data_IF_077289411219
#
_entry.id   IF_077289411219
#
_cell.length_a   1.000
_cell.length_b   1.000
_cell.length_c   1.000
_cell.angle_alpha   90.00
_cell.angle_beta   90.00
_cell.angle_gamma   90.00
#
_symmetry.space_group_name_H-M   'P 1'
#
loop_
_entity.id
_entity.type
_entity.pdbx_description
1 polymer ?
#
# COMPACT_ATOMS: atom_id res chain seq x y z
N UNK A 1 -5.23 14.10 -9.29
CA UNK A 1 -4.91 13.27 -8.18
C UNK A 1 -5.71 13.82 -7.45
N UNK A 2 -6.95 13.39 -6.77
CA UNK A 2 -6.78 13.75 -5.36
C UNK A 2 -6.56 12.81 -4.41
N UNK A 3 -5.82 13.59 -2.99
CA UNK A 3 -5.19 13.25 -1.69
C UNK A 3 -6.32 13.52 -0.65
N UNK A 4 -7.35 12.79 -0.49
CA UNK A 4 -7.79 13.03 1.02
C UNK A 4 -6.69 12.41 2.33
N UNK A 5 -6.14 13.36 3.00
CA UNK A 5 -5.58 13.00 3.96
C UNK A 5 -6.03 12.92 5.01
N UNK A 6 -5.74 12.00 6.15
CA UNK A 6 -6.17 12.11 8.39
C UNK A 6 -5.03 12.13 9.02
N UNK A 7 -5.14 12.97 10.13
CA UNK A 7 -4.09 12.54 10.86
C UNK A 7 -4.17 11.01 11.49
N UNK A 8 -5.15 10.79 11.40
CA UNK A 8 -5.62 9.69 12.02
C UNK A 8 -7.10 9.11 11.68
N UNK A 9 -7.03 7.71 11.17
CA UNK A 9 -8.64 6.96 11.08
C UNK A 9 -8.35 5.81 11.13
N UNK A 10 -9.41 4.96 11.22
CA UNK A 10 -9.55 3.47 11.42
C UNK A 10 -8.89 2.44 10.57
N UNK A 11 -9.38 2.41 9.17
CA UNK A 11 -8.46 2.46 8.14
C UNK A 11 -8.94 2.93 6.74
N UNK A 12 -7.66 3.50 6.21
CA UNK A 12 -7.71 4.10 5.00
C UNK A 12 -8.35 3.17 3.97
N UNK A 13 -8.15 1.81 4.10
CA UNK A 13 -8.94 1.11 2.91
C UNK A 13 -10.44 0.43 3.46
N UNK A 14 -11.14 0.63 4.46
CA UNK A 14 -12.49 0.39 4.75
C UNK A 14 -13.19 1.86 4.40
N UNK A 15 -12.40 3.47 4.39
CA UNK A 15 -12.87 4.37 4.26
C UNK A 15 -12.86 4.44 2.33
N UNK A 16 -11.91 4.12 2.35
CA UNK A 16 -11.98 3.79 0.44
C UNK A 16 -13.22 3.16 -0.03
N UNK A 17 -13.73 2.19 0.66
CA UNK A 17 -14.42 1.33 -0.38
C UNK A 17 -15.68 1.54 0.20
N UNK A 18 -15.95 3.16 1.23
CA UNK A 18 -17.32 3.15 1.51
C UNK A 18 -17.45 4.54 0.71
N UNK A 19 -16.45 5.23 -0.14
CA UNK A 19 -16.91 6.10 -1.01
C UNK A 19 -18.35 5.69 -1.80
N UNK A 20 -19.16 6.61 -2.25
CA UNK A 20 -20.16 6.36 -3.05
C UNK A 20 -19.75 6.61 -4.35
N UNK A 21 -19.48 7.56 -4.76
CA UNK A 21 -19.17 7.77 -5.97
C UNK A 21 -17.23 8.55 -6.45
N UNK A 22 -16.16 7.82 -6.05
CA UNK A 22 -14.92 8.16 -5.68
C UNK A 22 -14.17 8.28 -7.23
N UNK A 23 -13.78 9.39 -7.58
CA UNK A 23 -13.44 9.24 -8.86
C UNK A 23 -11.43 8.58 -9.02
N UNK A 24 -11.32 7.87 -10.34
CA UNK A 24 -10.28 7.33 -10.27
C UNK A 24 -8.97 8.06 -9.78
N UNK A 25 -8.24 7.30 -8.66
CA UNK A 25 -6.86 7.46 -8.72
C UNK A 25 -6.93 8.70 -7.62
N UNK A 26 -8.13 9.03 -6.90
CA UNK A 26 -8.34 9.18 -5.71
C UNK A 26 -7.23 8.53 -4.63
N UNK A 27 -6.77 9.35 -3.79
CA UNK A 27 -6.24 8.30 -2.64
C UNK A 27 -6.14 8.66 -1.69
N UNK A 28 -6.32 7.74 -0.36
CA UNK A 28 -6.91 8.11 1.26
C UNK A 28 -5.71 7.75 1.67
N UNK A 29 -5.21 8.90 2.45
CA UNK A 29 -3.03 8.63 2.96
C UNK A 29 -3.76 8.58 4.50
N UNK A 30 -3.34 8.24 5.26
CA UNK A 30 -3.23 8.26 6.73
C UNK A 30 -1.95 8.65 7.37
N UNK A 31 -1.55 9.08 8.81
CA UNK A 31 -0.49 8.81 8.89
C UNK A 31 -0.47 8.19 10.19
N UNK A 32 -1.73 7.81 10.63
CA UNK A 32 -1.71 6.63 11.62
C UNK A 32 -3.16 5.80 11.62
N UNK A 33 -3.31 4.60 11.61
CA UNK A 33 -4.55 3.34 11.24
C UNK A 33 -4.39 2.79 12.82
N UNK A 34 -5.98 2.95 13.72
CA UNK A 34 -6.12 2.37 14.30
C UNK A 34 -6.96 0.83 14.54
N UNK A 35 -7.62 0.25 13.23
CA UNK A 35 -7.72 -0.84 12.59
C UNK A 35 -7.07 -0.68 11.26
N UNK A 36 -5.80 -1.08 11.26
CA UNK A 36 -5.46 -1.15 9.45
C UNK A 36 -5.59 -2.68 9.05
N UNK A 37 -6.15 -2.65 7.78
CA UNK A 37 -6.67 -3.97 7.38
C UNK A 37 -5.18 -4.71 6.12
N UNK A 38 -4.95 -6.09 6.90
CA UNK A 38 -4.64 -7.23 5.85
C UNK A 38 -5.12 -7.75 5.22
N UNK A 39 -4.26 -8.71 4.58
CA UNK A 39 -5.40 -9.90 3.82
C UNK A 39 -6.77 -10.60 5.23
N UNK A 40 -7.72 -10.89 4.45
CA UNK A 40 -8.53 -11.53 5.31
C UNK A 40 -9.10 -10.63 6.74
N UNK A 41 -8.80 -11.30 7.60
CA UNK A 41 -9.02 -10.99 9.19
C UNK A 41 -7.93 -10.19 9.47
N UNK A 42 -6.52 -10.20 8.82
CA UNK A 42 -5.41 -9.63 9.66
C UNK A 42 -5.31 -8.14 10.09
N UNK A 43 -4.84 -8.15 11.14
CA UNK A 43 -4.12 -6.63 11.73
C UNK A 43 -2.85 -5.97 10.87
N UNK A 44 -2.72 -5.26 10.07
CA UNK A 44 -2.28 -4.54 9.86
C UNK A 44 -1.31 -3.16 10.62
N UNK A 45 -0.40 -3.54 11.27
CA UNK A 45 -0.07 -2.44 12.45
C UNK A 45 0.47 -1.42 11.68
N UNK A 46 -0.14 -0.22 12.18
CA UNK A 46 -0.07 1.13 11.50
C UNK A 46 0.18 2.40 12.86
N UNK A 47 1.49 2.68 13.19
CA UNK A 47 1.90 3.69 13.98
C UNK A 47 1.99 4.99 12.96
N UNK A 48 1.94 6.02 14.00
CA UNK A 48 2.81 7.21 13.02
C UNK A 48 4.38 6.69 12.49
N UNK A 49 4.50 7.34 11.31
CA UNK A 49 5.74 7.32 10.48
C UNK A 49 5.83 6.16 9.31
N UNK A 50 4.37 5.68 9.42
CA UNK A 50 4.83 4.45 7.90
C UNK A 50 4.22 5.35 7.46
N UNK A 51 4.24 4.38 5.79
CA UNK A 51 3.09 5.25 5.03
C UNK A 51 2.04 4.28 4.64
N UNK A 52 0.91 4.68 4.56
CA UNK A 52 -0.45 3.89 5.05
C UNK A 52 -1.54 4.53 4.04
N UNK A 53 -2.09 3.94 2.84
CA UNK A 53 -2.88 4.75 1.64
C UNK A 53 -3.79 3.43 1.10
N UNK A 54 -4.51 4.28 0.67
CA UNK A 54 -5.17 3.48 0.07
C UNK A 54 -5.95 4.07 -1.63
N UNK A 55 -5.74 3.69 -2.80
CA UNK A 55 -5.90 4.40 -4.16
C UNK A 55 -7.09 3.45 -4.86
N UNK A 56 -8.08 4.34 -5.41
CA UNK A 56 -9.16 4.19 -6.40
C UNK A 56 -8.84 3.95 -7.61
N UNK A 57 -8.50 2.42 -7.94
CA UNK A 57 -7.98 1.77 -9.24
C UNK A 57 -9.28 2.47 -10.20
N UNK A 58 -8.51 2.70 -11.61
CA UNK A 58 -9.51 2.68 -12.56
C UNK A 58 -10.46 1.15 -13.37
N UNK A 59 -11.16 1.37 -14.15
CA UNK A 59 -11.86 0.37 -14.27
C UNK A 59 -10.93 -0.09 -15.53
N UNK A 60 -9.95 -1.47 -15.44
CA UNK A 60 -9.09 -1.93 -15.89
C UNK A 60 -9.93 -3.44 -16.54
N UNK A 61 -8.63 -3.68 -17.40
CA UNK A 61 -8.99 -4.77 -18.60
C UNK A 61 -8.49 -5.82 -17.08
N UNK A 62 -7.86 -5.56 -16.60
CA UNK A 62 -7.17 -6.54 -15.25
C UNK A 62 -8.54 -6.90 -14.31
N UNK A 63 -9.42 -7.80 -14.85
CA UNK A 63 -10.45 -8.33 -13.55
C UNK A 63 -10.11 -9.31 -12.68
N UNK A 64 -8.66 -9.64 -12.35
CA UNK A 64 -8.26 -10.25 -11.63
C UNK A 64 -7.82 -9.63 -10.17
N UNK A 65 -8.13 -9.55 -9.37
CA UNK A 65 -7.71 -8.79 -8.25
C UNK A 65 -6.27 -9.49 -7.79
N UNK A 66 -6.16 -10.56 -8.26
CA UNK A 66 -4.71 -11.17 -7.69
C UNK A 66 -3.47 -10.31 -8.59
N UNK A 67 -3.83 -10.39 -9.49
CA UNK A 67 -2.73 -9.73 -10.72
C UNK A 67 -2.81 -8.20 -10.47
N UNK A 68 -3.51 -7.43 -10.04
CA UNK A 68 -3.54 -6.33 -9.44
C UNK A 68 -2.75 -5.94 -8.39
N UNK A 69 -2.58 -6.97 -7.43
CA UNK A 69 -1.95 -7.08 -6.03
C UNK A 69 -0.63 -7.68 -6.57
N UNK A 70 -0.07 -8.29 -7.09
CA UNK A 70 1.21 -8.73 -7.91
C UNK A 70 1.35 -7.73 -8.70
N UNK A 71 0.99 -6.80 -9.14
CA UNK A 71 1.75 -5.76 -10.05
C UNK A 71 1.97 -4.62 -9.37
N UNK A 72 1.41 -4.54 -8.24
CA UNK A 72 1.49 -3.01 -6.76
C UNK A 72 2.83 -4.02 -6.34
N UNK A 73 2.67 -5.22 -5.73
CA UNK A 73 3.76 -5.53 -5.15
C UNK A 73 5.10 -5.46 -5.70
N UNK A 74 5.07 -5.64 -7.30
CA UNK A 74 6.42 -5.66 -7.77
C UNK A 74 7.18 -4.05 -8.06
N UNK A 75 5.56 -3.46 -8.07
CA UNK A 75 5.97 -1.74 -8.21
C UNK A 75 6.86 -1.15 -6.61
N UNK A 76 5.90 -1.36 -5.59
CA UNK A 76 6.61 -1.11 -4.41
C UNK A 76 7.90 -1.66 -4.25
N UNK A 77 8.50 -2.68 -4.32
CA UNK A 77 9.63 -3.55 -4.17
C UNK A 77 10.60 -2.54 -5.11
N UNK A 78 10.17 -2.29 -6.71
CA UNK A 78 11.26 -1.70 -7.46
C UNK A 78 11.70 -0.36 -7.25
N UNK A 79 10.74 0.28 -6.60
CA UNK A 79 10.55 1.67 -5.62
C UNK A 79 11.63 1.86 -4.57
N UNK A 80 11.74 0.98 -3.79
CA UNK A 80 12.62 0.14 -2.56
C UNK A 80 13.56 0.40 -3.28
N UNK A 81 13.70 -0.75 -4.14
CA UNK A 81 15.49 -1.01 -4.74
C UNK A 81 16.18 0.05 -5.07
N UNK A 82 14.97 0.89 -5.94
CA UNK A 82 15.77 2.19 -6.79
C UNK A 82 16.68 3.30 -6.22
N UNK A 83 15.34 3.76 -5.27
CA UNK A 83 15.79 4.44 -4.37
C UNK A 83 16.48 4.65 -2.69
N UNK A 84 16.51 3.17 -2.91
CA UNK A 84 17.23 2.73 -1.39
C UNK A 84 18.87 2.29 -1.58
N UNK A 85 19.02 1.62 -3.08
CA UNK A 85 19.52 0.37 -2.94
C UNK A 85 19.61 -0.77 -1.99
N UNK A 86 18.14 -1.41 -2.18
CA UNK A 86 18.20 -2.32 -1.03
C UNK A 86 17.42 -3.44 -2.20
N UNK A 87 17.30 -4.67 -1.50
CA UNK A 87 16.93 -6.10 -2.39
C UNK A 87 15.84 -6.86 -1.34
N UNK A 88 14.83 -5.77 -2.09
CA UNK A 88 13.33 -6.53 -1.67
C UNK A 88 13.18 -7.99 -1.97
N UNK A 89 12.51 -9.14 -1.22
CA UNK A 89 11.80 -9.98 -1.58
C UNK A 89 10.49 -10.02 -1.16
N UNK A 90 9.59 -10.30 -2.49
CA UNK A 90 8.37 -10.52 -3.00
C UNK A 90 7.34 -12.22 -2.61
N UNK A 91 7.01 -12.12 -1.88
CA UNK A 91 6.03 -13.45 -1.30
C UNK A 91 4.88 -12.85 -1.70
N UNK A 92 4.92 -13.56 -2.79
CA UNK A 92 3.34 -13.68 -3.37
C UNK A 92 2.05 -14.04 -2.97
N UNK A 93 0.82 -13.54 -3.00
CA UNK A 93 0.65 -12.69 -4.16
C UNK A 93 0.95 -10.72 -3.04
N UNK A 94 1.10 -11.08 -2.19
CA UNK A 94 0.88 -9.37 -1.26
C UNK A 94 1.86 -8.80 -0.45
N UNK A 95 3.13 -9.62 0.04
CA UNK A 95 4.07 -9.36 0.99
C UNK A 95 5.54 -8.93 0.37
N UNK A 96 5.89 -8.05 0.69
CA UNK A 96 7.41 -7.87 0.27
C UNK A 96 8.12 -7.57 1.65
N UNK A 97 9.36 -7.94 2.00
CA UNK A 97 10.27 -8.61 2.98
C UNK A 97 11.39 -7.89 2.78
N UNK A 98 12.27 -7.57 3.85
CA UNK A 98 13.45 -7.13 3.43
C UNK A 98 14.35 -8.04 4.52
N UNK A 99 15.14 -9.09 4.42
CA UNK A 99 16.29 -9.30 5.13
C UNK A 99 15.29 -10.70 6.33
N UNK A 100 14.33 -11.30 5.11
CA UNK A 100 13.30 -12.22 6.41
C UNK A 100 12.55 -11.71 6.94
N UNK A 101 12.58 -9.90 6.89
CA UNK A 101 11.22 -9.07 7.96
C UNK A 101 10.17 -8.91 6.85
N UNK A 102 9.02 -8.96 7.21
CA UNK A 102 8.26 -7.88 6.21
C UNK A 102 8.08 -6.53 6.31
N UNK A 103 8.00 -5.77 4.92
CA UNK A 103 8.06 -4.08 5.28
C UNK A 103 7.15 -3.61 4.77
N UNK A 104 6.57 -3.97 3.59
CA UNK A 104 4.89 -3.80 3.06
C UNK A 104 3.96 -5.13 3.39
N UNK A 105 2.70 -4.32 3.21
CA UNK A 105 1.69 -5.84 2.31
C UNK A 105 1.11 -4.93 1.59
N UNK A 106 0.37 -5.20 0.51
CA UNK A 106 -0.70 -4.71 -0.32
C UNK A 106 -1.81 -5.45 -0.61
N UNK A 107 -3.88 -5.24 -0.36
CA UNK A 107 -4.77 -5.88 -0.43
C UNK A 107 -5.30 -5.01 -1.37
N UNK A 108 -6.15 -5.93 -2.28
CA UNK A 108 -6.51 -5.13 -3.69
C UNK A 108 -8.60 -5.89 -3.18
N UNK A 109 -9.27 -4.43 -3.46
CA UNK A 109 -10.77 -5.72 -3.26
C UNK A 109 -11.65 -4.51 -4.21
N UNK A 110 -12.56 -5.59 -4.44
CA UNK A 110 -13.98 -4.88 -5.30
C UNK A 110 -14.83 -4.07 -4.19
N UNK A 111 -15.69 -3.35 -4.51
CA UNK A 111 -16.75 -2.67 -4.02
C UNK A 111 -17.60 -3.16 -4.76
N UNK A 112 -18.30 -3.97 -4.59
CA UNK A 112 -19.80 -4.68 -5.38
C UNK A 112 -21.06 -4.20 -4.89
N UNK A 113 -21.72 -3.88 -5.98
CA UNK A 113 -23.51 -3.51 -5.97
C UNK A 113 -24.21 -4.23 -6.89
N UNK A 114 -24.87 -4.14 -7.85
CA UNK A 114 -25.51 -5.44 -8.78
C UNK A 114 -23.92 -5.87 -9.64
N UNK A 115 -23.39 -4.48 -9.89
CA UNK A 115 -22.04 -5.19 -10.77
C UNK A 115 -20.51 -4.21 -9.62
N UNK A 116 -19.24 -4.82 -10.02
CA UNK A 116 -18.19 -4.13 -9.59
C UNK A 116 -18.28 -2.63 -9.57
N UNK A 117 -18.24 -1.48 -8.58
CA UNK A 117 -18.32 -0.25 -8.85
C UNK A 117 -17.39 0.14 -9.10
N UNK A 118 -16.27 -0.34 -8.57
CA UNK A 118 -14.73 0.10 -8.61
C UNK A 118 -13.77 -0.77 -7.72
N UNK A 119 -12.73 -0.72 -7.89
CA UNK A 119 -11.77 -0.92 -7.29
C UNK A 119 -10.75 -0.86 -6.37
N UNK A 120 -10.76 -0.82 -4.80
CA UNK A 120 -9.75 0.00 -4.15
C UNK A 120 -8.36 -1.24 -3.67
N UNK A 121 -7.40 -0.32 -3.72
CA UNK A 121 -6.11 -1.25 -3.64
C UNK A 121 -5.65 -0.68 -2.54
N UNK A 122 -5.09 -1.03 -1.16
CA UNK A 122 -4.48 -0.64 -0.45
C UNK A 122 -3.02 -1.08 -0.27
N UNK A 123 -2.24 0.05 0.62
CA UNK A 123 -1.21 -0.53 0.53
C UNK A 123 -0.01 -0.07 1.96
N UNK A 124 0.41 -0.45 2.95
CA UNK A 124 0.87 -0.52 3.87
C UNK A 124 2.41 -0.36 3.57
N UNK A 125 3.10 0.13 4.36
CA UNK A 125 4.79 0.58 3.90
C UNK A 125 5.10 1.21 5.05
N UNK A 126 6.23 0.12 5.90
CA UNK A 126 7.26 0.49 7.50
C UNK A 126 8.09 1.54 6.64
N UNK A 127 7.73 2.78 6.74
CA UNK A 127 8.81 3.62 6.55
C UNK A 127 9.95 3.89 7.36
N UNK A 128 9.09 5.09 7.96
CA UNK A 128 9.96 5.98 9.18
C UNK A 128 9.63 5.09 10.65
N UNK A 129 9.53 3.98 10.89
CA UNK A 129 9.04 3.36 12.12
C UNK A 129 10.37 2.85 13.09
N UNK A 130 10.71 2.97 13.97
CA UNK A 130 11.93 3.00 15.06
C UNK A 130 11.52 2.03 15.75
N UNK A 131 10.37 1.12 16.20
CA UNK A 131 10.47 -0.21 16.55
C UNK A 131 8.76 -0.74 16.18
N UNK A 132 8.93 -1.98 16.36
CA UNK A 132 7.79 -3.00 16.57
C UNK A 132 7.49 -3.05 17.96
N UNK A 133 6.35 -3.25 18.38
CA UNK A 133 5.56 -4.48 19.52
C UNK A 133 6.39 -6.01 19.55
N UNK A 134 6.48 -6.39 20.72
CA UNK A 134 7.26 -7.84 20.75
C UNK A 134 6.91 -8.80 20.25
N UNK A 135 5.73 -8.78 19.73
CA UNK A 135 5.15 -10.02 18.87
C UNK A 135 5.23 -9.80 17.44
N UNK A 136 5.77 -8.23 17.11
CA UNK A 136 5.76 -8.01 15.44
C UNK A 136 7.72 -7.91 15.59
N UNK A 137 8.39 -7.74 16.56
CA UNK A 137 9.99 -7.07 16.47
C UNK A 137 10.71 -8.27 15.41
N UNK A 138 10.61 -9.19 15.43
CA UNK A 138 11.40 -10.32 15.25
C UNK A 138 10.63 -10.77 13.29
N UNK A 139 9.32 -10.04 13.06
CA UNK A 139 8.77 -10.22 11.79
C UNK A 139 8.85 -8.92 10.93
N UNK A 140 8.59 -7.94 11.53
CA UNK A 140 8.65 -6.79 10.57
C UNK A 140 9.94 -5.58 10.75
N UNK A 141 10.21 -4.98 9.88
CA UNK A 141 11.29 -3.82 10.28
C UNK A 141 10.59 -2.77 9.10
N UNK A 142 11.34 -1.69 8.87
CA UNK A 142 11.21 -0.46 8.32
C UNK A 142 12.36 0.16 7.64
N UNK A 143 11.77 1.32 6.70
CA UNK A 143 13.29 1.68 5.86
C UNK A 143 13.70 2.73 6.95
N UNK A 144 13.69 3.43 7.82
CA UNK A 144 14.56 3.96 8.52
C UNK A 144 15.54 3.03 9.26
N UNK A 145 14.90 2.03 9.97
CA UNK A 145 15.64 1.04 10.51
C UNK A 145 16.49 0.22 9.36
N UNK A 146 16.58 0.20 8.74
CA UNK A 146 17.75 -0.81 7.73
C UNK A 146 18.75 0.58 6.63
N UNK A 147 18.23 2.14 7.00
CA UNK A 147 19.01 2.93 6.66
C UNK A 147 19.27 3.89 7.75
N UNK A 148 19.10 3.96 8.48
CA UNK A 148 19.35 4.88 9.83
C UNK A 148 19.63 6.00 9.65
N UNK A 149 18.26 6.61 8.81
CA UNK A 149 17.63 7.74 8.61
C UNK A 149 15.95 7.47 8.09
N UNK A 150 15.71 8.64 8.32
CA UNK A 150 14.05 8.81 7.80
C UNK A 150 14.21 9.48 6.01
N UNK A 151 12.87 8.75 5.60
CA UNK A 151 12.80 8.79 4.17
C UNK A 151 11.58 9.76 3.99
N UNK A 152 11.50 10.44 2.78
CA UNK A 152 10.06 10.65 2.42
C UNK A 152 9.06 10.32 2.10
N UNK A 153 8.15 10.48 2.61
CA UNK A 153 7.11 9.30 2.62
C UNK A 153 6.23 10.23 1.11
N UNK A 154 5.90 11.60 0.87
CA UNK A 154 5.25 12.20 -0.42
C UNK A 154 5.67 11.85 -1.48
N UNK A 155 7.32 11.45 -1.20
CA UNK A 155 8.20 11.53 -2.33
C UNK A 155 7.89 9.97 -2.79
N UNK A 156 7.60 8.91 -2.02
CA UNK A 156 7.71 7.23 -2.10
C UNK A 156 6.09 7.36 -2.50
N UNK A 157 5.48 7.71 -2.13
CA UNK A 157 3.73 7.88 -2.35
C UNK A 157 4.04 8.32 -4.18
N UNK A 158 4.05 9.61 -4.31
CA UNK A 158 4.28 9.54 -5.87
C UNK A 158 4.77 8.92 -6.99
N UNK A 159 5.97 8.66 -6.65
CA UNK A 159 6.60 7.69 -7.49
C UNK A 159 5.38 6.28 -7.69
N UNK A 160 4.97 5.32 -6.27
CA UNK A 160 4.23 4.50 -6.50
C UNK A 160 3.24 4.68 -7.01
N UNK A 161 2.52 5.62 -7.25
CA UNK A 161 1.31 6.31 -8.02
C UNK A 161 1.62 6.72 -9.56
N UNK A 162 2.42 7.20 -9.53
CA UNK A 162 2.66 7.35 -11.35
C UNK A 162 3.39 5.81 -12.05
N UNK A 163 4.01 5.17 -11.43
CA UNK A 163 4.08 4.13 -11.76
C UNK A 163 2.89 3.08 -11.55
N UNK A 164 2.35 3.08 -10.99
CA UNK A 164 0.88 2.48 -10.84
C UNK A 164 0.03 2.82 -12.48
N UNK A 165 0.65 4.28 -12.32
CA UNK A 165 -0.49 4.95 -13.20
C UNK A 165 0.31 4.08 -15.07
N UNK A 166 1.41 4.47 -15.08
CA UNK A 166 2.27 3.48 -16.27
C UNK A 166 1.41 2.35 -16.75
N UNK A 167 1.59 1.37 -15.50
CA UNK A 167 1.63 0.24 -16.24
C UNK A 167 0.39 -0.18 -16.56
N UNK A 168 -0.57 0.29 -15.71
CA UNK A 168 -1.93 0.49 -16.30
C UNK A 168 -2.54 0.38 -17.36
N UNK A 169 -1.90 1.91 -17.48
CA UNK A 169 -2.36 2.30 -19.00
C UNK A 169 -1.42 1.40 -20.27
N UNK A 170 -0.19 0.65 -19.65
CA UNK A 170 0.22 0.18 -20.86
C UNK A 170 -0.52 -1.30 -21.17
N UNK A 171 -1.19 -2.16 -20.36
CA UNK A 171 -1.86 -3.07 -20.16
C UNK A 171 -3.28 -2.75 -20.46
N UNK A 172 -3.76 -1.74 -20.62
CA UNK A 172 -5.06 -0.84 -21.02
C UNK A 172 -5.23 -0.96 -22.24
N UNK A 173 -4.02 -0.63 -23.14
CA UNK A 173 -4.00 -1.08 -24.71
C UNK A 173 -3.66 -2.47 -25.20
#
# INVERSE_FOLDING_TARGET
>A
MEIIKFEKIDSTQIFAKNLKTPEPWTVILAKEQTAGRGEGRDFWYSPKGGLYFSVILPKSKIEDLQTLTILAAFIVAKVIKENFNLEPFIKLPNDIYLNGKKIAGIITENVIGKEVKFSAMGIGLNTNIDSFPKDLENMATSLNMKLGKEVDNEKILKEIIEELKEQLKTIGE
#
